data_IF_805702580814
#
_entry.id   IF_805702580814
#
_cell.length_a   1.000
_cell.length_b   1.000
_cell.length_c   1.000
_cell.angle_alpha   90.00
_cell.angle_beta   90.00
_cell.angle_gamma   90.00
#
_symmetry.space_group_name_H-M   'P 1'
#
loop_
_entity.id
_entity.type
_entity.pdbx_description
1 polymer ?
#
# COMPACT_ATOMS: atom_id res chain seq x y z
N UNK A 1 19.84 -5.02 -9.00
CA UNK A 1 20.15 -6.10 -7.81
C UNK A 1 20.33 -5.51 -6.37
N UNK A 2 20.30 -4.19 -6.06
CA UNK A 2 20.19 -3.43 -4.95
C UNK A 2 19.10 -3.39 -4.65
N UNK A 3 17.84 -3.37 -5.13
CA UNK A 3 16.64 -3.43 -4.35
C UNK A 3 16.19 -4.08 -2.97
N UNK A 4 15.37 -3.53 -2.23
CA UNK A 4 15.37 -4.02 -1.14
C UNK A 4 13.38 -3.71 -0.83
N UNK A 5 12.64 -4.12 0.26
CA UNK A 5 11.72 -4.47 0.87
C UNK A 5 11.55 -4.55 2.01
N UNK A 6 10.41 -3.41 2.39
CA UNK A 6 9.93 -3.33 3.76
C UNK A 6 8.32 -4.02 3.61
N UNK A 7 8.07 -4.69 4.36
CA UNK A 7 6.89 -5.14 4.40
C UNK A 7 6.44 -5.12 5.66
N UNK A 8 4.97 -4.45 6.10
CA UNK A 8 3.97 -4.75 7.37
C UNK A 8 3.10 -5.59 7.70
N UNK A 9 3.41 -6.04 8.41
CA UNK A 9 2.17 -7.25 9.24
C UNK A 9 1.40 -6.85 10.46
N UNK A 10 0.29 -6.74 10.57
CA UNK A 10 -0.62 -6.18 11.77
C UNK A 10 -0.17 -7.08 12.62
N UNK A 11 -0.56 -8.93 12.26
CA UNK A 11 -0.63 -10.02 12.99
C UNK A 11 1.06 -10.03 13.57
N UNK A 12 0.86 -10.66 14.95
CA UNK A 12 2.61 -11.17 15.13
C UNK A 12 2.93 -12.96 14.47
N UNK A 13 1.91 -13.31 14.76
CA UNK A 13 2.04 -15.02 14.77
C UNK A 13 2.02 -14.93 12.81
N UNK A 14 1.16 -14.05 12.13
CA UNK A 14 1.50 -14.34 10.49
C UNK A 14 2.78 -13.42 10.12
N UNK A 15 3.44 -12.74 10.94
CA UNK A 15 4.72 -11.83 11.09
C UNK A 15 5.72 -13.16 10.77
N UNK A 16 5.70 -13.95 11.79
CA UNK A 16 6.20 -14.91 12.84
C UNK A 16 6.51 -15.86 11.38
N UNK A 17 5.55 -16.00 10.68
CA UNK A 17 5.39 -17.35 10.16
C UNK A 17 6.05 -16.79 8.61
N UNK A 18 5.77 -15.71 8.15
CA UNK A 18 6.34 -14.42 7.08
C UNK A 18 7.86 -14.33 7.02
N UNK A 19 8.78 -13.92 8.19
CA UNK A 19 9.93 -14.03 8.87
C UNK A 19 10.73 -15.53 8.48
N UNK A 20 10.24 -16.74 9.04
CA UNK A 20 10.66 -17.78 9.06
C UNK A 20 10.80 -18.20 7.40
N UNK A 21 9.53 -17.69 6.64
CA UNK A 21 9.84 -18.26 5.12
C UNK A 21 10.98 -17.47 4.51
N UNK A 22 11.21 -15.71 4.94
CA UNK A 22 12.30 -15.18 4.54
C UNK A 22 13.46 -15.64 4.65
N UNK A 23 13.72 -16.11 6.11
CA UNK A 23 15.18 -16.96 6.25
C UNK A 23 15.41 -18.00 5.83
N UNK A 24 14.53 -18.24 5.31
CA UNK A 24 14.69 -19.44 3.86
C UNK A 24 15.27 -19.39 2.73
N UNK A 25 14.25 -17.57 2.31
CA UNK A 25 14.99 -17.50 1.02
C UNK A 25 16.44 -16.41 0.53
N UNK A 26 17.17 -16.86 -0.46
CA UNK A 26 18.35 -16.51 -0.92
C UNK A 26 18.58 -15.01 -0.76
N UNK A 27 17.23 -14.05 -0.73
CA UNK A 27 16.83 -13.43 -1.23
C UNK A 27 15.98 -12.49 0.79
N UNK A 28 15.63 -13.06 1.46
CA UNK A 28 15.34 -12.85 2.72
C UNK A 28 16.48 -11.79 3.21
N UNK A 29 18.09 -11.30 3.25
CA UNK A 29 18.21 -10.64 3.75
C UNK A 29 18.03 -9.14 2.70
N UNK A 30 17.22 -9.09 2.06
CA UNK A 30 17.06 -7.75 1.45
C UNK A 30 14.94 -7.47 2.07
N UNK A 31 14.54 -8.03 2.93
CA UNK A 31 13.25 -7.74 3.27
C UNK A 31 13.78 -7.59 4.98
N UNK A 32 12.44 -6.51 4.99
CA UNK A 32 12.77 -5.65 6.15
C UNK A 32 11.18 -5.91 6.96
N UNK A 33 11.28 -6.46 7.69
CA UNK A 33 9.45 -6.61 8.09
C UNK A 33 9.28 -6.04 9.39
N UNK A 34 8.37 -5.06 9.48
CA UNK A 34 7.64 -4.75 10.71
C UNK A 34 6.30 -5.33 10.89
N UNK A 35 6.76 -5.22 12.15
CA UNK A 35 4.72 -5.87 13.28
C UNK A 35 4.64 -4.39 13.60
N UNK A 36 3.19 -4.47 13.17
CA UNK A 36 2.46 -3.27 13.99
C UNK A 36 1.51 -2.51 12.75
N UNK A 37 0.91 -1.23 13.60
CA UNK A 37 -0.04 -0.61 12.33
C UNK A 37 0.97 -0.42 10.85
N UNK A 38 0.19 -0.31 9.67
CA UNK A 38 0.91 0.14 8.71
C UNK A 38 0.97 1.65 8.98
N UNK A 39 0.11 2.78 9.08
CA UNK A 39 0.11 4.02 9.79
C UNK A 39 1.19 4.09 10.56
N UNK A 40 1.67 3.41 11.77
CA UNK A 40 2.70 4.04 12.73
C UNK A 40 3.92 3.57 11.77
N UNK A 41 4.28 2.50 10.82
CA UNK A 41 5.28 2.07 10.27
C UNK A 41 5.76 3.38 8.86
N UNK A 42 4.64 3.71 8.53
CA UNK A 42 4.91 4.53 7.12
C UNK A 42 4.96 5.71 8.04
N UNK A 43 4.30 6.86 9.14
CA UNK A 43 4.75 7.96 9.69
C UNK A 43 6.24 7.67 10.15
N UNK A 44 6.72 6.33 10.57
CA UNK A 44 8.37 6.35 11.05
C UNK A 44 9.21 6.45 9.78
N UNK A 45 8.83 5.49 8.91
CA UNK A 45 9.66 5.60 7.55
C UNK A 45 9.21 7.31 6.90
N UNK A 46 8.35 8.16 6.60
CA UNK A 46 8.34 9.22 6.83
C UNK A 46 9.15 10.29 7.54
N UNK A 47 8.92 10.27 9.15
CA UNK A 47 10.09 10.80 9.55
C UNK A 47 11.58 10.95 9.21
N UNK A 48 12.03 9.54 9.06
CA UNK A 48 13.28 9.08 8.52
C UNK A 48 13.71 9.72 6.98
N UNK A 49 12.60 9.94 6.17
CA UNK A 49 12.85 10.73 5.18
C UNK A 49 12.89 9.66 4.27
N UNK A 50 12.29 8.23 4.43
CA UNK A 50 12.93 7.21 3.53
C UNK A 50 11.92 7.46 1.84
N UNK A 51 12.16 6.61 0.70
CA UNK A 51 11.41 6.53 -0.49
C UNK A 51 11.30 5.22 -0.82
N UNK A 52 10.36 5.11 -1.53
CA UNK A 52 9.84 3.94 -2.24
C UNK A 52 9.91 4.07 -3.58
N UNK A 53 10.76 3.50 -4.93
CA UNK A 53 10.18 3.48 -6.23
C UNK A 53 8.90 2.54 -6.31
N UNK A 54 8.41 1.67 -5.34
CA UNK A 54 6.96 1.22 -5.42
C UNK A 54 6.72 0.83 -4.07
N UNK A 55 5.15 1.93 -4.22
CA UNK A 55 4.33 1.23 -3.12
C UNK A 55 3.33 0.31 -3.18
N UNK A 56 3.02 -0.62 -2.46
CA UNK A 56 2.37 -1.94 -2.64
C UNK A 56 0.59 -2.02 -1.71
N UNK A 57 -0.11 -1.27 -1.62
CA UNK A 57 -1.18 -1.13 -1.16
C UNK A 57 -2.00 -2.43 -0.58
N UNK A 58 -1.55 -3.12 -0.13
CA UNK A 58 -3.27 -4.30 -0.17
C UNK A 58 -3.29 -4.60 1.54
N UNK A 59 -3.86 -4.05 2.10
CA UNK A 59 -3.96 -4.00 3.58
C UNK A 59 -5.65 -3.63 4.15
N UNK A 60 -5.89 -2.98 5.25
CA UNK A 60 -7.14 -3.11 5.64
C UNK A 60 -7.98 -1.83 4.86
N UNK A 61 -9.12 -2.14 4.10
CA UNK A 61 -9.55 -1.03 3.29
C UNK A 61 -10.32 0.16 3.50
N UNK A 62 -10.47 0.23 5.32
CA UNK A 62 -10.58 1.67 6.01
C UNK A 62 -9.79 2.66 6.29
N UNK A 63 -8.25 2.18 6.06
CA UNK A 63 -6.95 3.13 6.16
C UNK A 63 -6.70 3.45 4.66
N UNK A 64 -6.84 3.13 3.66
CA UNK A 64 -6.28 3.29 1.97
C UNK A 64 -6.26 4.15 1.76
N UNK A 65 -7.10 5.45 1.79
CA UNK A 65 -6.76 6.70 1.76
C UNK A 65 -6.09 7.34 2.77
N UNK A 66 -5.54 7.17 3.90
CA UNK A 66 -4.44 7.58 4.84
C UNK A 66 -3.06 7.08 4.38
N UNK A 67 -3.25 5.65 4.11
CA UNK A 67 -2.19 5.04 3.32
C UNK A 67 -1.24 5.80 1.89
N UNK A 68 -2.51 6.50 1.18
CA UNK A 68 -2.23 6.95 0.07
C UNK A 68 -1.71 8.16 0.36
N UNK A 69 -2.35 8.87 1.61
CA UNK A 69 -1.84 10.19 1.83
C UNK A 69 -0.71 10.31 2.33
N UNK A 70 -0.07 9.47 3.05
CA UNK A 70 1.39 9.51 3.64
C UNK A 70 2.34 8.61 2.88
N UNK A 71 1.80 8.02 1.57
CA UNK A 71 2.72 7.85 0.66
C UNK A 71 3.20 9.39 -0.37
N UNK A 72 2.07 9.74 -0.62
CA UNK A 72 2.13 11.21 -1.65
C UNK A 72 2.66 12.34 -0.63
N UNK A 73 2.83 12.17 0.75
CA UNK A 73 3.79 13.50 1.68
C UNK A 73 5.20 13.42 1.56
N UNK A 74 5.48 11.95 1.53
CA UNK A 74 7.09 11.97 0.83
C UNK A 74 7.60 10.71 0.44
N UNK A 75 6.44 9.41 0.91
CA UNK A 75 7.60 8.34 0.69
C UNK A 75 7.66 8.07 -0.45
N UNK A 76 6.25 8.25 -1.54
CA UNK A 76 6.33 7.76 -2.94
C UNK A 76 7.41 8.63 -3.49
N UNK A 77 8.71 8.49 -4.32
CA UNK A 77 9.37 8.38 -5.12
C UNK A 77 9.61 9.66 -6.19
N UNK A 78 9.99 10.47 -6.95
CA UNK A 78 9.26 10.93 -7.84
C UNK A 78 8.56 10.34 -8.97
N UNK A 79 9.61 9.80 -9.45
CA UNK A 79 9.30 8.51 -10.51
C UNK A 79 8.31 7.15 -9.85
N UNK A 80 7.96 7.37 -8.77
CA UNK A 80 7.38 6.03 -7.76
C UNK A 80 6.03 5.89 -8.51
N UNK A 81 5.86 4.45 -8.14
CA UNK A 81 4.39 3.96 -8.22
C UNK A 81 3.71 3.39 -7.53
N UNK A 82 2.54 3.77 -7.05
CA UNK A 82 1.61 3.31 -6.01
C UNK A 82 0.74 2.29 -6.58
N UNK A 83 0.45 0.75 -6.23
CA UNK A 83 -0.75 -0.04 -6.50
C UNK A 83 -1.14 -0.68 -5.47
N UNK A 84 -2.58 -0.18 -5.98
CA UNK A 84 -3.76 -0.78 -4.53
C UNK A 84 -4.44 -1.85 -5.01
N UNK A 85 -4.73 -2.65 -4.61
CA UNK A 85 -5.35 -4.12 -4.94
C UNK A 85 -6.44 -3.49 -4.06
N UNK A 86 -7.80 -4.40 -4.93
CA UNK A 86 -9.16 -4.99 -5.09
C UNK A 86 -9.55 -3.62 -4.91
N UNK A 87 -9.23 -2.50 -5.81
CA UNK A 87 -9.71 -0.64 -5.73
C UNK A 87 -11.33 -1.31 -6.52
N UNK A 88 -11.44 -1.98 -7.01
CA UNK A 88 -13.05 -2.06 -7.42
C UNK A 88 -13.92 -2.90 -6.57
N UNK A 89 -13.56 -3.89 -5.55
CA UNK A 89 -14.56 -3.89 -4.17
C UNK A 89 -15.35 -2.95 -3.98
N UNK A 90 -15.17 -1.78 -3.96
CA UNK A 90 -16.36 -0.95 -3.89
C UNK A 90 -17.40 -1.09 -5.02
N UNK A 91 -17.66 -2.16 -5.57
CA UNK A 91 -18.30 -2.14 -6.64
C UNK A 91 -19.34 -3.56 -6.10
N UNK A 92 -18.40 -4.20 -5.60
CA UNK A 92 -19.17 -5.98 -5.59
C UNK A 92 -19.35 -6.23 -3.87
N UNK A 93 -19.38 -5.28 -2.72
CA UNK A 93 -20.19 -5.37 -1.38
C UNK A 93 -21.00 -4.34 -1.44
N UNK A 94 -21.75 -4.82 -0.70
CA UNK A 94 -22.94 -3.85 -0.40
C UNK A 94 -22.53 -2.68 -0.13
N UNK A 95 -23.07 -1.39 -0.47
CA UNK A 95 -22.69 0.01 -0.35
C UNK A 95 -23.08 0.23 1.11
N UNK A 96 -23.44 -0.74 1.72
CA UNK A 96 -24.42 -0.43 3.32
C UNK A 96 -22.65 -0.92 4.42
N UNK A 97 -21.76 -1.95 3.50
CA UNK A 97 -20.26 -1.67 3.97
C UNK A 97 -19.57 -0.52 4.70
N UNK A 98 -18.96 -0.82 5.04
CA UNK A 98 -18.28 0.29 6.21
C UNK A 98 -16.67 0.26 4.88
N UNK A 99 -16.09 -0.66 4.63
CA UNK A 99 -15.12 -1.16 3.75
C UNK A 99 -15.44 -0.41 2.08
N UNK A 100 -16.51 -0.89 1.41
CA UNK A 100 -16.90 -0.32 0.43
C UNK A 100 -16.97 1.14 0.35
N UNK A 101 -17.44 1.76 1.32
CA UNK A 101 -17.44 3.11 1.80
C UNK A 101 -15.96 3.61 1.74
N UNK A 102 -15.16 3.42 2.33
CA UNK A 102 -14.12 3.78 2.24
C UNK A 102 -13.05 3.28 1.24
N UNK A 103 -13.05 2.48 0.54
CA UNK A 103 -12.81 1.79 -0.92
C UNK A 103 -13.73 3.11 -1.80
N UNK A 104 -14.63 3.48 -1.82
CA UNK A 104 -15.02 4.39 -2.87
C UNK A 104 -14.49 5.06 -2.25
N UNK A 105 -14.19 6.20 -1.31
CA UNK A 105 -13.81 7.51 -0.64
C UNK A 105 -12.43 7.85 -1.59
N UNK A 106 -11.38 6.68 -0.74
CA UNK A 106 -9.96 6.59 -1.79
C UNK A 106 -10.22 6.37 -3.22
N UNK A 107 -11.17 6.01 -4.04
CA UNK A 107 -11.43 5.87 -5.37
C UNK A 107 -11.65 7.27 -6.02
N UNK A 108 -12.53 7.93 -5.01
CA UNK A 108 -12.94 9.48 -5.34
C UNK A 108 -11.57 10.49 -4.61
N UNK A 109 -10.89 9.73 -4.07
CA UNK A 109 -9.89 11.13 -4.02
C UNK A 109 -8.93 10.85 -5.21
N UNK A 110 -8.77 9.68 -5.21
CA UNK A 110 -7.56 9.88 -6.09
C UNK A 110 -7.69 10.01 -7.46
N UNK A 111 -8.75 9.79 -7.75
CA UNK A 111 -9.72 10.27 -9.03
C UNK A 111 -9.96 11.87 -9.73
N UNK A 112 -9.64 12.65 -8.15
CA UNK A 112 -9.87 14.00 -8.26
C UNK A 112 -8.48 14.91 -8.03
N UNK A 113 -7.74 14.14 -7.70
CA UNK A 113 -5.95 14.37 -7.08
C UNK A 113 -5.24 14.82 -8.35
N UNK A 114 -5.19 15.83 -8.85
CA UNK A 114 -4.26 16.61 -9.72
C UNK A 114 -2.65 16.09 -9.96
N UNK A 115 -2.65 15.67 -8.84
CA UNK A 115 -1.05 15.62 -8.52
C UNK A 115 -0.40 14.47 -9.01
N UNK A 116 -1.55 13.22 -9.31
CA UNK A 116 -1.81 11.95 -10.23
C UNK A 116 -2.18 11.72 -11.08
N UNK A 117 -1.53 10.69 -12.03
CA UNK A 117 -2.61 10.20 -13.75
C UNK A 117 -2.93 8.70 -12.51
N UNK A 118 -4.12 8.13 -13.38
CA UNK A 118 -4.26 6.77 -12.56
C UNK A 118 -4.92 5.58 -13.58
N UNK A 119 -4.62 4.89 -13.58
CA UNK A 119 -5.13 3.26 -14.34
C UNK A 119 -5.71 2.59 -13.35
N UNK A 120 -6.72 1.93 -13.55
CA UNK A 120 -6.93 1.14 -13.12
C UNK A 120 -7.19 -0.54 -14.24
N UNK A 121 -6.46 -1.54 -13.88
CA UNK A 121 -6.16 -2.86 -14.18
C UNK A 121 -7.52 -3.62 -13.71
N UNK A 122 -8.21 -4.20 -14.81
CA UNK A 122 -9.23 -5.03 -14.07
C UNK A 122 -8.74 -6.42 -14.07
N UNK A 123 -7.83 -6.58 -13.56
CA UNK A 123 -7.24 -7.81 -13.00
C UNK A 123 -7.74 -8.04 -11.61
N UNK A 124 -8.54 -9.58 -11.56
CA UNK A 124 -9.73 -10.03 -10.22
C UNK A 124 -10.26 -8.73 -9.72
N UNK A 125 -9.83 -8.27 -8.30
CA UNK A 125 -10.87 -7.30 -7.79
C UNK A 125 -10.23 -5.55 -7.84
N UNK A 126 -9.90 -6.05 -9.24
CA UNK A 126 -8.99 -4.46 -9.74
C UNK A 126 -8.14 -3.83 -8.98
N UNK A 127 -6.57 -3.31 -9.70
CA UNK A 127 -5.83 -2.54 -9.03
C UNK A 127 -5.42 -1.30 -9.86
N UNK A 128 -5.29 -0.44 -8.59
CA UNK A 128 -5.49 0.88 -9.40
C UNK A 128 -4.07 1.07 -9.02
N UNK A 129 -3.34 1.65 -10.34
CA UNK A 129 -2.17 1.84 -10.73
C UNK A 129 -1.80 3.79 -10.40
N UNK A 130 -0.64 3.91 -10.27
CA UNK A 130 -1.22 5.77 -9.22
C UNK A 130 0.39 6.13 -9.24
N UNK A 131 0.97 7.27 -10.36
CA UNK A 131 1.70 7.79 -10.52
C UNK A 131 1.96 9.71 -10.59
N UNK A 132 3.17 10.12 -9.87
CA UNK A 132 2.86 11.38 -9.63
C UNK A 132 3.08 12.03 -11.16
N UNK A 133 2.58 13.09 -11.74
CA UNK A 133 3.00 14.01 -13.14
C UNK A 133 3.25 15.00 -12.92
#
# INVERSE_FOLDING_TARGET
EDGKVKTIEYYADIAKAAQEGFDQSDVGHKIELFVGTATEAMRKMLADKEQFDIIFIDADKENYLEYYQLAMDGLLADDGVILADNSLCALLYDGNDMRSQKLHEFNQYVKNDKRVEQVVLTVREGVTLIRRV
#
